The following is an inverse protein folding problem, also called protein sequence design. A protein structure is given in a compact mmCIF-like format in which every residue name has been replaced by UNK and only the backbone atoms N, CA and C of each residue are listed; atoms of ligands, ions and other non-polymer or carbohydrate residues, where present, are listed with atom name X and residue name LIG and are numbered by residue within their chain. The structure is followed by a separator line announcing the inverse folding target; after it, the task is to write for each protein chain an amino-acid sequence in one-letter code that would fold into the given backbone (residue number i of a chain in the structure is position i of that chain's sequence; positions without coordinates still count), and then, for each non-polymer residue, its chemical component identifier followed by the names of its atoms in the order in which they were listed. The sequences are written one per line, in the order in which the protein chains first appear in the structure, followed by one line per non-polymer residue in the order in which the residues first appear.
data_IF_134991211466
#
_entry.id   IF_134991211466
#
_cell.length_a   1.000
_cell.length_b   1.000
_cell.length_c   1.000
_cell.angle_alpha   90.00
_cell.angle_beta   90.00
_cell.angle_gamma   90.00
#
_symmetry.space_group_name_H-M   'P 1'
#
loop_
_entity.id
_entity.type
_entity.pdbx_description
1 polymer ?
#
# COMPACT_ATOMS: atom_id res chain seq x y z
N UNK A 1 19.92 -6.53 28.36
CA UNK A 1 18.62 -6.76 29.94
C UNK A 1 17.48 -6.18 29.00
N UNK A 2 16.53 -7.76 28.38
CA UNK A 2 15.62 -7.29 28.04
C UNK A 2 14.15 -7.56 29.16
N UNK A 3 13.89 -5.98 29.92
CA UNK A 3 12.96 -6.38 30.39
C UNK A 3 11.56 -6.74 29.94
N UNK A 4 11.36 -7.84 30.41
CA UNK A 4 10.09 -8.77 30.33
C UNK A 4 9.39 -8.03 30.77
N UNK A 5 7.98 -6.80 30.02
CA UNK A 5 7.28 -6.06 30.54
C UNK A 5 6.30 -7.14 30.73
N UNK A 6 5.92 -7.48 31.23
CA UNK A 6 4.50 -8.42 31.61
C UNK A 6 3.03 -7.56 31.86
N UNK A 7 2.77 -7.14 30.40
CA UNK A 7 1.88 -5.81 30.21
C UNK A 7 0.35 -7.05 31.00
N UNK A 8 -0.37 -6.20 31.60
CA UNK A 8 -1.71 -6.56 32.08
C UNK A 8 -2.42 -7.12 30.62
N UNK A 9 -3.13 -8.63 30.74
CA UNK A 9 -3.75 -9.22 29.64
C UNK A 9 -4.48 -8.27 28.74
N UNK A 10 -5.16 -7.08 29.60
CA UNK A 10 -5.95 -6.16 28.91
C UNK A 10 -5.12 -5.28 27.71
N UNK A 11 -3.75 -5.01 28.28
CA UNK A 11 -3.50 -4.01 27.47
C UNK A 11 -2.54 -5.07 26.25
N UNK A 12 -2.33 -6.39 26.18
CA UNK A 12 -1.86 -6.99 25.00
C UNK A 12 -3.21 -7.31 24.30
N UNK A 13 -4.27 -7.61 24.52
CA UNK A 13 -5.88 -7.32 23.82
C UNK A 13 -5.64 -6.51 23.08
N UNK A 14 -5.60 -5.24 23.56
CA UNK A 14 -5.94 -4.00 23.18
C UNK A 14 -4.43 -4.00 21.99
N UNK A 15 -3.31 -4.23 22.43
CA UNK A 15 -2.41 -4.25 21.24
C UNK A 15 -2.36 -4.85 20.51
N UNK A 16 -3.08 -6.02 20.65
CA UNK A 16 -3.41 -7.27 19.64
C UNK A 16 -4.63 -6.98 18.85
N UNK A 17 -5.89 -5.95 19.23
CA UNK A 17 -6.39 -5.10 18.36
C UNK A 17 -5.85 -3.55 17.50
N UNK A 18 -5.28 -3.16 18.10
CA UNK A 18 -4.52 -2.08 17.38
C UNK A 18 -3.66 -3.10 16.12
N UNK A 19 -2.91 -4.13 16.42
CA UNK A 19 -1.82 -4.70 15.47
C UNK A 19 -3.37 -4.90 14.38
N UNK A 20 -4.09 -5.29 14.82
CA UNK A 20 -5.10 -5.74 13.37
C UNK A 20 -5.60 -4.32 12.67
N UNK A 21 -6.02 -3.15 13.27
CA UNK A 21 -5.95 -2.35 12.67
C UNK A 21 -4.86 -1.46 11.88
N UNK A 22 -3.34 -1.63 12.45
CA UNK A 22 -1.85 -1.26 11.52
C UNK A 22 -1.71 -1.85 10.17
N UNK A 23 -2.48 -3.98 10.16
CA UNK A 23 -2.40 -4.72 8.83
C UNK A 23 -3.69 -4.72 8.39
N UNK A 24 -4.28 -4.05 7.96
CA UNK A 24 -6.02 -4.55 7.61
C UNK A 24 -5.76 -5.79 6.59
N UNK A 25 -4.63 -6.09 6.02
CA UNK A 25 -4.18 -7.37 5.23
C UNK A 25 -4.29 -8.82 5.95
N UNK A 26 -4.38 -8.22 7.41
CA UNK A 26 -4.41 -9.61 8.51
C UNK A 26 -5.31 -9.92 8.39
N UNK A 27 -6.63 -9.89 7.79
CA UNK A 27 -8.30 -10.23 7.36
C UNK A 27 -8.34 -11.26 6.64
N UNK A 28 -7.12 -11.19 5.97
CA UNK A 28 -6.88 -12.29 4.74
C UNK A 28 -5.46 -13.39 4.90
N UNK A 29 -5.37 -13.87 5.75
CA UNK A 29 -4.82 -15.17 6.27
C UNK A 29 -4.58 -15.60 5.56
N UNK A 30 -3.30 -15.72 4.16
CA UNK A 30 -3.60 -16.23 2.97
C UNK A 30 -2.49 -17.75 3.66
N UNK A 31 -1.96 -17.89 5.09
CA UNK A 31 -1.56 -19.27 5.56
C UNK A 31 -2.51 -20.64 5.70
N UNK A 32 -4.50 -19.88 5.82
CA UNK A 32 -5.18 -20.79 6.20
C UNK A 32 -5.61 -21.38 4.69
N UNK A 33 -5.32 -20.61 3.18
CA UNK A 33 -5.61 -21.15 1.93
C UNK A 33 -4.41 -21.90 1.47
N UNK A 34 -3.95 -22.05 2.38
CA UNK A 34 -2.25 -23.45 1.75
C UNK A 34 -1.37 -23.01 0.98
N UNK A 35 -1.19 -21.44 0.87
CA UNK A 35 0.39 -20.38 0.52
C UNK A 35 1.75 -20.47 1.34
N UNK A 36 2.12 -21.54 1.47
CA UNK A 36 2.77 -21.64 2.66
C UNK A 36 4.18 -21.14 2.47
N UNK A 37 4.38 -20.81 0.98
CA UNK A 37 5.89 -20.10 0.43
C UNK A 37 6.28 -18.44 0.98
N UNK A 38 6.69 -18.45 2.05
CA UNK A 38 7.11 -16.49 1.71
C UNK A 38 7.00 -15.74 0.88
N UNK A 39 7.78 -15.77 -0.75
CA UNK A 39 7.78 -15.41 -1.64
C UNK A 39 6.18 -14.98 -2.45
N UNK A 40 5.45 -16.48 -1.93
CA UNK A 40 3.77 -16.43 -2.58
C UNK A 40 3.69 -15.75 -1.68
N UNK A 41 3.00 -15.54 -0.31
CA UNK A 41 2.69 -14.86 -0.01
C UNK A 41 2.87 -13.15 -0.37
N UNK A 42 4.02 -13.34 -0.07
CA UNK A 42 4.77 -11.81 -0.37
C UNK A 42 4.26 -11.34 -1.85
N UNK A 43 4.37 -11.91 -2.79
CA UNK A 43 3.89 -11.92 -3.99
C UNK A 43 2.33 -11.29 -4.33
N UNK A 44 1.26 -12.28 -3.65
CA UNK A 44 -0.15 -12.07 -3.78
C UNK A 44 -0.45 -10.58 -2.69
N UNK A 45 0.62 -10.19 -1.95
CA UNK A 45 -0.02 -8.98 -1.00
C UNK A 45 0.57 -7.77 -1.89
N UNK A 46 1.59 -7.84 -2.43
CA UNK A 46 2.61 -6.46 -3.09
C UNK A 46 1.82 -6.57 -4.80
N UNK A 47 0.93 -7.70 -5.24
CA UNK A 47 -0.16 -7.71 -6.25
C UNK A 47 -1.42 -7.30 -6.11
N UNK A 48 -1.97 -7.15 -5.13
CA UNK A 48 -2.91 -6.48 -5.00
C UNK A 48 -3.50 -5.06 -4.92
N UNK A 49 -2.48 -3.87 -4.75
CA UNK A 49 -2.59 -2.86 -5.02
C UNK A 49 -2.55 -2.52 -7.14
N UNK A 50 -1.63 -3.61 -7.51
CA UNK A 50 -1.35 -3.58 -8.87
C UNK A 50 -2.90 -3.61 -9.75
N UNK A 51 -3.41 -4.83 -8.91
CA UNK A 51 -4.29 -5.51 -9.57
C UNK A 51 -5.52 -4.56 -9.56
N UNK A 52 -5.83 -3.99 -8.06
CA UNK A 52 -7.03 -2.90 -8.15
C UNK A 52 -6.58 -2.19 -8.94
N UNK A 53 -5.89 -1.28 -9.46
CA UNK A 53 -5.17 -0.33 -10.29
C UNK A 53 -5.69 -1.01 -12.18
N UNK A 54 -5.31 -1.96 -11.98
CA UNK A 54 -5.73 -3.01 -13.24
C UNK A 54 -6.83 -2.84 -13.73
N UNK A 55 -7.88 -3.39 -12.36
CA UNK A 55 -9.70 -3.39 -12.58
C UNK A 55 -10.18 -2.13 -12.93
N UNK A 56 -9.46 -0.91 -12.06
CA UNK A 56 -10.24 0.41 -12.42
C UNK A 56 -9.76 0.75 -13.85
N UNK A 57 -8.45 0.40 -14.55
CA UNK A 57 -8.47 0.57 -15.77
C UNK A 57 -9.06 -0.15 -16.74
N UNK A 58 -9.63 -1.29 -16.54
CA UNK A 58 -10.06 -2.01 -17.29
C UNK A 58 -11.23 -1.73 -17.28
N UNK A 59 -12.11 -1.17 -16.10
CA UNK A 59 -13.45 -0.54 -16.10
C UNK A 59 -13.14 0.76 -16.80
N UNK A 60 -12.88 1.46 -16.66
CA UNK A 60 -12.42 2.48 -17.45
C UNK A 60 -12.50 2.57 -19.07
N UNK A 61 -11.69 0.95 -19.80
CA UNK A 61 -11.67 0.19 -20.89
C UNK A 61 -13.15 -0.05 -21.62
N UNK A 62 -13.45 -0.78 -20.53
CA UNK A 62 -15.00 -1.36 -20.53
C UNK A 62 -16.02 -0.10 -21.00
N UNK A 63 -16.29 0.81 -20.36
CA UNK A 63 -17.06 2.12 -20.00
C UNK A 63 -16.74 2.41 -21.33
N UNK A 64 -15.77 2.82 -21.78
CA UNK A 64 -15.89 3.46 -23.34
C UNK A 64 -15.90 2.64 -24.43
N UNK A 65 -15.53 1.16 -24.47
CA UNK A 65 -15.98 0.36 -25.55
C UNK A 65 -17.67 0.61 -25.60
N UNK A 66 -18.53 0.17 -24.50
CA UNK A 66 -19.56 -0.15 -24.38
C UNK A 66 -19.89 1.67 -25.10
N UNK A 67 -19.89 2.54 -24.75
CA UNK A 67 -20.26 3.72 -24.95
C UNK A 67 -19.91 4.09 -26.27
N UNK A 68 -18.87 3.50 -27.03
CA UNK A 68 -18.88 3.36 -28.71
C UNK A 68 -20.17 2.23 -29.13
N UNK A 69 -19.80 1.25 -28.82
CA UNK A 69 -20.70 0.15 -29.77
C UNK A 69 -22.02 0.20 -29.30
N UNK A 70 -22.40 0.59 -28.10
CA UNK A 70 -24.44 0.32 -27.55
C UNK A 70 -24.85 2.02 -27.41
N UNK A 71 -23.69 2.46 -28.08
CA UNK A 71 -24.43 4.10 -28.01
C UNK A 71 -25.27 5.14 -26.85
N UNK A 72 -24.31 4.10 -25.41
CA UNK A 72 -24.96 4.25 -24.29
C UNK A 72 -24.08 5.20 -23.67
N UNK A 73 -24.54 6.67 -22.74
CA UNK A 73 -24.13 7.24 -21.77
C UNK A 73 -23.67 6.55 -21.02
N UNK A 74 -22.46 5.70 -20.84
CA UNK A 74 -21.86 5.71 -19.88
C UNK A 74 -19.96 5.59 -19.70
N UNK A 75 -19.74 6.94 -20.25
CA UNK A 75 -18.37 6.98 -20.16
C UNK A 75 -17.70 7.70 -18.95
N UNK A 76 -16.61 6.67 -17.75
CA UNK A 76 -16.61 6.90 -16.92
C UNK A 76 -15.38 7.96 -17.52
N UNK A 77 -15.05 9.32 -16.39
CA UNK A 77 -14.03 10.55 -16.20
C UNK A 77 -12.61 9.58 -15.78
N UNK A 78 -11.73 10.28 -16.49
CA UNK A 78 -10.67 9.35 -15.90
C UNK A 78 -9.84 10.29 -14.19
N UNK A 79 -10.49 11.55 -14.33
CA UNK A 79 -10.18 12.49 -13.59
C UNK A 79 -10.54 11.81 -11.76
N UNK A 80 -11.70 11.58 -11.93
CA UNK A 80 -12.80 10.95 -11.18
C UNK A 80 -11.98 9.30 -10.73
N UNK A 81 -11.68 8.36 -11.88
CA UNK A 81 -11.04 7.36 -11.37
C UNK A 81 -9.74 7.39 -10.73
N UNK A 82 -8.66 8.29 -11.46
CA UNK A 82 -7.34 7.91 -10.63
C UNK A 82 -8.02 8.97 -8.87
N UNK A 83 -8.58 9.79 -9.08
CA UNK A 83 -8.49 10.04 -7.81
C UNK A 83 -9.10 9.27 -6.36
N UNK A 84 -9.92 8.29 -7.19
CA UNK A 84 -10.94 6.90 -6.44
C UNK A 84 -9.55 6.51 -5.77
N UNK A 85 -8.58 5.81 -7.29
CA UNK A 85 -7.69 4.65 -7.05
C UNK A 85 -6.64 5.45 -6.06
N UNK A 86 -6.55 6.45 -6.30
CA UNK A 86 -5.30 7.22 -5.13
C UNK A 86 -5.40 7.29 -4.37
N UNK A 87 -6.58 7.45 -3.84
CA UNK A 87 -7.67 7.79 -2.02
C UNK A 87 -7.46 6.47 -1.96
N UNK A 88 -7.53 5.44 -2.69
CA UNK A 88 -7.58 3.98 -1.57
C UNK A 88 -6.45 3.97 -1.71
N UNK A 89 -5.20 3.79 -2.27
CA UNK A 89 -3.27 3.81 -2.21
C UNK A 89 -3.13 4.50 -1.05
N UNK A 90 -3.41 5.88 -1.02
CA UNK A 90 -3.30 7.01 -0.06
C UNK A 90 -3.63 6.23 1.26
N UNK A 91 -5.10 5.84 1.99
CA UNK A 91 -6.00 4.85 3.11
C UNK A 91 -5.12 3.94 2.94
N UNK A 92 -4.63 3.02 2.25
CA UNK A 92 -3.78 1.38 2.65
C UNK A 92 -2.30 2.34 2.89
N UNK A 93 -1.78 3.26 2.74
CA UNK A 93 -0.28 3.48 2.37
C UNK A 93 0.49 2.79 3.55
N UNK A 94 0.04 2.68 4.56
CA UNK A 94 1.08 2.69 5.82
C UNK A 94 0.51 0.41 5.63
N UNK A 95 0.13 0.18 5.31
CA UNK A 95 -0.11 -1.29 5.34
C UNK A 95 0.64 -1.51 4.21
N UNK A 96 0.58 -1.40 2.97
CA UNK A 96 1.14 -1.41 1.76
C UNK A 96 2.93 -1.42 2.39
N UNK A 97 3.17 0.13 2.50
CA UNK A 97 4.40 0.03 2.93
C UNK A 97 5.24 -0.70 3.91
N UNK A 98 4.32 -1.36 4.84
CA UNK A 98 4.63 -2.32 5.61
C UNK A 98 4.75 -4.00 5.30
N UNK A 99 4.09 -4.20 4.13
CA UNK A 99 4.25 -5.40 3.73
C UNK A 99 5.36 -5.10 2.39
N UNK A 100 5.58 -4.06 2.03
CA UNK A 100 6.88 -4.04 0.86
C UNK A 100 8.26 -3.93 1.94
N UNK A 101 8.21 -3.37 2.88
CA UNK A 101 9.63 -3.50 4.01
C UNK A 101 9.49 -4.89 4.88
N UNK A 102 8.91 -5.51 5.08
CA UNK A 102 9.19 -6.75 5.67
C UNK A 102 9.71 -7.73 5.29
N UNK A 103 10.86 -7.42 4.16
CA UNK A 103 12.03 -8.58 3.68
C UNK A 103 13.05 -7.78 4.87
N UNK A 104 12.84 -6.40 5.10
CA UNK A 104 13.89 -6.17 5.69
C UNK A 104 13.88 -6.03 6.79
N UNK A 105 13.16 -6.58 7.80
CA UNK A 105 12.78 -6.44 9.38
C UNK A 105 13.40 -8.05 10.02
N UNK A 106 14.94 -7.96 10.06
CA UNK A 106 15.44 -8.98 10.55
C UNK A 106 15.99 -8.99 12.15
N UNK A 107 15.74 -9.51 12.50
CA UNK A 107 15.66 -10.03 14.54
C UNK A 107 16.72 -11.26 14.96
N UNK A 108 17.36 -10.74 15.64
CA UNK A 108 18.50 -11.97 16.20
C UNK A 108 17.50 -13.28 16.46
N UNK A 109 17.98 -14.31 16.38
CA UNK A 109 17.66 -15.33 16.90
C UNK A 109 18.35 -16.54 17.94
N UNK A 110 18.52 -16.81 19.00
CA UNK A 110 19.74 -17.93 19.88
C UNK A 110 20.72 -18.32 19.05
N UNK A 111 20.08 -18.97 18.14
CA UNK A 111 20.92 -19.61 16.93
C UNK A 111 21.78 -18.66 16.54
N UNK A 112 22.08 -17.73 16.76
CA UNK A 112 23.18 -16.47 16.32
C UNK A 112 23.08 -16.00 14.34
N UNK A 113 22.21 -16.62 13.92
CA UNK A 113 21.89 -16.10 13.02
C UNK A 113 20.57 -14.95 12.47
N UNK A 114 20.82 -13.89 11.94
CA UNK A 114 19.39 -13.12 11.76
C UNK A 114 17.97 -13.79 10.46
N UNK A 115 16.80 -13.96 11.49
CA UNK A 115 16.24 -14.02 10.84
C UNK A 115 15.13 -13.12 10.49
N UNK A 116 13.82 -13.32 9.69
CA UNK A 116 13.11 -12.59 9.62
C UNK A 116 11.73 -12.11 10.61
N UNK A 117 11.40 -11.62 10.81
CA UNK A 117 10.66 -11.19 12.06
C UNK A 117 9.00 -11.89 12.02
N UNK A 118 8.47 -12.08 10.56
CA UNK A 118 7.27 -12.20 9.84
C UNK A 118 7.60 -13.65 10.08
N UNK A 119 8.62 -14.38 9.40
CA UNK A 119 8.31 -16.01 8.78
C UNK A 119 10.40 -16.44 9.49
N UNK A 120 10.34 -16.70 10.74
CA UNK A 120 11.64 -17.22 11.37
C UNK A 120 12.55 -18.33 10.81
N UNK A 121 11.90 -19.03 9.49
CA UNK A 121 12.53 -20.26 8.91
C UNK A 121 13.53 -19.53 7.91
N UNK A 122 12.88 -18.19 6.92
CA UNK A 122 13.99 -17.20 6.15
C UNK A 122 14.97 -17.14 7.02
N UNK A 123 16.18 -17.10 6.94
CA UNK A 123 17.26 -16.55 7.50
C UNK A 123 18.02 -15.48 6.41
N UNK A 124 17.71 -14.35 6.94
CA UNK A 124 18.20 -12.95 6.21
C UNK A 124 20.12 -13.06 6.19
N UNK A 125 19.92 -12.40 4.51
CA UNK A 125 21.34 -12.90 3.90
C UNK A 125 22.02 -13.52 3.43
N UNK A 126 21.41 -14.91 3.78
CA UNK A 126 22.19 -16.38 3.63
C UNK A 126 21.46 -17.42 3.05
N UNK A 127 20.13 -17.17 3.30
CA UNK A 127 19.18 -17.92 2.52
C UNK A 127 18.59 -17.41 0.48
N UNK A 128 18.92 -18.65 -0.07
CA UNK A 128 18.06 -18.29 -1.30
C UNK A 128 16.77 -17.44 -1.28
N UNK A 129 15.65 -17.99 -0.68
CA UNK A 129 14.58 -17.63 -0.68
C UNK A 129 14.50 -16.11 -0.28
N UNK A 130 15.46 -15.85 0.44
CA UNK A 130 15.50 -14.37 1.30
C UNK A 130 16.01 -13.46 -0.56
N UNK A 131 16.98 -14.04 -1.10
CA UNK A 131 17.81 -13.76 -2.20
C UNK A 131 16.68 -13.18 -3.29
N UNK A 132 16.02 -14.98 -3.73
CA UNK A 132 15.19 -14.76 -4.26
C UNK A 132 13.78 -13.67 -4.06
N UNK A 133 13.34 -13.67 -3.07
CA UNK A 133 12.44 -12.18 -2.55
C UNK A 133 12.59 -10.88 -2.90
N UNK A 134 14.22 -11.13 -2.87
CA UNK A 134 14.70 -9.15 -2.94
C UNK A 134 14.42 -8.71 -4.24
N UNK A 135 13.86 -9.58 -5.47
CA UNK A 135 13.84 -9.11 -6.96
C UNK A 135 12.63 -8.43 -7.25
N UNK A 136 11.65 -8.71 -6.00
CA UNK A 136 10.12 -8.62 -6.09
C UNK A 136 10.01 -7.20 -4.94
N UNK A 137 10.98 -7.40 -3.87
CA UNK A 137 10.89 -6.43 -2.49
C UNK A 137 11.49 -4.83 -2.95
N UNK A 138 12.45 -4.97 -3.87
CA UNK A 138 12.72 -4.17 -4.22
C UNK A 138 11.60 -2.77 -5.22
N UNK A 139 11.75 -2.95 -6.42
CA UNK A 139 10.56 -2.55 -6.97
C UNK A 139 8.97 -2.27 -6.25
N UNK A 140 8.88 -3.02 -5.58
CA UNK A 140 8.05 -2.94 -4.71
C UNK A 140 7.98 -1.57 -3.78
N UNK A 141 9.10 -1.29 -2.82
CA UNK A 141 9.62 -0.12 -2.50
C UNK A 141 9.65 0.73 -3.25
N UNK A 142 9.82 0.63 -4.35
CA UNK A 142 10.54 1.82 -4.81
C UNK A 142 9.27 2.42 -5.92
N UNK A 143 8.37 1.56 -5.98
CA UNK A 143 6.94 1.94 -6.61
C UNK A 143 6.56 2.76 -5.27
N UNK A 144 5.92 1.93 -4.52
CA UNK A 144 4.83 1.94 -3.47
C UNK A 144 5.19 3.35 -2.12
N UNK A 145 6.84 2.89 -2.05
CA UNK A 145 7.14 3.78 -0.68
C UNK A 145 7.59 5.48 -1.29
N UNK A 146 8.92 4.80 -2.55
CA UNK A 146 9.39 6.14 -2.76
C UNK A 146 8.49 7.24 -4.19
N UNK A 147 8.27 6.18 -5.39
CA UNK A 147 7.60 6.75 -5.95
C UNK A 147 5.93 7.06 -5.83
N UNK A 148 5.43 6.59 -4.77
CA UNK A 148 4.12 7.78 -3.84
C UNK A 148 4.49 8.59 -2.98
N UNK A 149 5.49 8.87 -2.45
CA UNK A 149 5.96 10.25 -1.80
C UNK A 149 6.29 11.07 -3.11
N UNK A 150 7.09 10.58 -3.88
CA UNK A 150 7.79 11.74 -5.01
C UNK A 150 6.55 12.25 -5.75
N UNK A 151 5.37 11.50 -6.11
CA UNK A 151 4.17 12.36 -6.56
C UNK A 151 3.06 13.30 -5.87
N UNK A 152 3.38 12.37 -4.56
CA UNK A 152 2.44 13.14 -3.49
C UNK A 152 2.95 14.13 -3.45
N UNK A 153 4.32 14.32 -3.24
CA UNK A 153 5.28 15.88 -2.64
C UNK A 153 5.07 16.39 -4.25
N UNK A 154 5.59 16.23 -5.46
CA UNK A 154 5.37 16.75 -6.65
C UNK A 154 4.11 17.68 -6.63
N UNK A 155 2.72 17.13 -6.61
CA UNK A 155 1.78 17.89 -6.96
C UNK A 155 1.54 18.55 -5.46
N UNK A 156 2.04 18.14 -4.03
CA UNK A 156 1.53 19.54 -3.39
C UNK A 156 2.49 20.75 -3.63
N UNK A 157 3.56 20.64 -4.11
CA UNK A 157 5.04 21.88 -4.40
C UNK A 157 3.68 22.28 -5.91
N UNK A 158 3.55 21.74 -6.55
CA UNK A 158 2.66 22.06 -7.77
C UNK A 158 1.39 22.67 -7.58
N UNK A 159 0.58 22.35 -6.25
CA UNK A 159 -0.92 22.57 -6.65
C UNK A 159 -1.07 24.28 -6.18
N UNK A 160 -0.73 24.83 -5.50
CA UNK A 160 -0.66 26.44 -5.70
C UNK A 160 -0.67 27.36 -6.87
N UNK A 161 0.07 26.90 -8.09
CA UNK A 161 0.24 27.08 -9.58
C UNK A 161 -0.88 26.84 -10.44
N UNK A 162 -1.57 25.34 -9.75
CA UNK A 162 -2.50 24.42 -10.43
C UNK A 162 -3.99 24.76 -10.04
N UNK A 163 -3.94 24.89 -8.72
CA UNK A 163 -4.81 24.69 -8.14
C UNK A 163 -6.16 25.47 -8.70
N UNK A 164 -6.55 26.51 -9.66
CA UNK A 164 -7.62 27.17 -10.25
C UNK A 164 -8.20 26.25 -11.02
N UNK A 165 -7.59 25.17 -11.66
CA UNK A 165 -8.06 23.93 -13.13
C UNK A 165 -8.80 23.17 -12.09
N UNK A 166 -10.03 22.94 -12.65
CA UNK A 166 -11.08 22.13 -12.61
C UNK A 166 -10.85 20.63 -12.30
N UNK A 167 -10.30 20.28 -13.65
CA UNK A 167 -9.23 19.20 -13.59
C UNK A 167 -8.51 18.72 -12.36
N UNK A 168 -7.96 19.54 -12.19
CA UNK A 168 -6.45 19.46 -11.04
C UNK A 168 -7.26 19.12 -9.68
N UNK A 169 -8.10 19.59 -9.37
CA UNK A 169 -8.97 20.17 -8.18
C UNK A 169 -9.58 18.22 -8.38
N UNK A 170 -10.41 18.02 -9.35
CA UNK A 170 -10.89 16.55 -9.20
C UNK A 170 -10.02 15.63 -9.15
N UNK A 171 -8.88 15.67 -10.23
CA UNK A 171 -7.89 14.35 -9.96
C UNK A 171 -7.21 14.18 -8.37
N UNK A 172 -7.17 15.48 -8.01
CA UNK A 172 -6.25 15.23 -6.57
C UNK A 172 -6.96 15.60 -5.92
N UNK A 173 -8.40 15.48 -5.34
CA UNK A 173 -9.44 16.10 -4.56
C UNK A 173 -9.14 15.23 -3.27
N UNK A 174 -8.78 13.77 -3.30
CA UNK A 174 -8.03 12.71 -1.67
C UNK A 174 -7.15 13.79 -1.30
N UNK A 175 -5.94 14.00 -1.67
CA UNK A 175 -5.03 15.00 -0.98
C UNK A 175 -5.10 16.59 -0.57
N UNK A 176 -6.32 17.10 -0.82
CA UNK A 176 -6.58 18.23 -0.35
C UNK A 176 -7.93 18.02 0.42
N UNK A 177 -8.67 17.34 0.08
CA UNK A 177 -10.28 17.39 0.81
C UNK A 177 -10.22 17.90 2.44
N UNK A 178 -8.94 17.46 3.11
CA UNK A 178 -9.08 17.44 4.45
C UNK A 178 -8.71 18.52 4.21
N UNK A 179 -8.00 19.77 4.10
CA UNK A 179 -7.39 20.84 3.71
C UNK A 179 -8.32 22.09 3.85
N UNK A 180 -8.45 23.04 4.36
CA UNK A 180 -9.40 23.76 4.55
C UNK A 180 -8.97 25.06 3.20
N UNK A 181 -9.37 25.61 2.22
CA UNK A 181 -8.88 26.36 1.15
C UNK A 181 -8.88 27.96 1.89
N UNK A 182 -9.33 28.15 3.03
CA UNK A 182 -9.33 29.73 3.58
C UNK A 182 -8.07 30.31 4.20
N UNK A 183 -7.30 28.78 4.56
CA UNK A 183 -5.82 29.32 5.18
C UNK A 183 -4.77 29.19 4.14
N UNK A 184 -4.25 30.00 4.06
CA UNK A 184 -3.18 30.81 2.83
C UNK A 184 -2.09 30.05 3.02
N UNK A 185 -1.59 29.48 3.08
CA UNK A 185 -0.22 28.46 3.68
C UNK A 185 -0.25 27.63 2.48
N UNK A 186 -1.77 27.20 2.08
CA UNK A 186 -2.27 26.14 0.70
C UNK A 186 -2.61 26.61 -0.64
N UNK A 187 -2.78 28.13 -0.75
CA UNK A 187 -3.70 28.75 -1.66
C UNK A 187 -2.34 30.11 -1.95
#
# INVERSE_FOLDING_TARGET
VESNLLLPAATERLLGHAGTTLDPMTLFNMDCAGYRGFMVSFAIRNLVPIAAFGEGFLMYAMSHAIARFARIDVSMDLDFLVNTLFSFMYFFFTGISNVALTLFRCQSNPAGKPTLVKQPDVICFESGEWSSTLGLCIPAVLVYCIGSLVIFGYIICKAPEHFVQPRFQKRWKFLFFKYRPDVHWWS
#
